data_IF_831730718135
#
_entry.id   IF_831730718135
#
_cell.length_a   1.000
_cell.length_b   1.000
_cell.length_c   1.000
_cell.angle_alpha   90.00
_cell.angle_beta   90.00
_cell.angle_gamma   90.00
#
_symmetry.space_group_name_H-M   'P 1'
#
loop_
_entity.id
_entity.type
_entity.pdbx_description
1 polymer ?
#
# COMPACT_ATOMS: atom_id res chain seq x y z
N UNK A 1 6.71 -18.92 -19.40
CA UNK A 1 6.41 -18.42 -17.91
C UNK A 1 6.71 -17.48 -17.73
N UNK A 2 5.13 -16.17 -17.53
CA UNK A 2 5.51 -14.68 -17.47
C UNK A 2 5.33 -14.54 -15.58
N UNK A 3 6.25 -13.75 -14.72
CA UNK A 3 6.26 -13.68 -13.42
C UNK A 3 6.41 -12.11 -13.14
N UNK A 4 5.60 -12.08 -12.18
CA UNK A 4 5.35 -10.49 -11.54
C UNK A 4 6.80 -9.92 -10.82
N UNK A 5 7.70 -9.80 -11.16
CA UNK A 5 8.57 -9.62 -10.21
C UNK A 5 9.26 -8.24 -10.27
N UNK A 6 8.40 -7.26 -9.32
CA UNK A 6 9.08 -6.15 -9.52
C UNK A 6 10.14 -5.44 -8.55
N UNK A 7 10.97 -4.33 -8.83
CA UNK A 7 12.10 -4.04 -8.16
C UNK A 7 12.04 -2.87 -7.57
N UNK A 8 13.04 -2.31 -6.63
CA UNK A 8 12.83 -1.60 -5.81
C UNK A 8 13.43 -0.22 -6.51
N UNK A 9 12.45 1.17 -6.44
CA UNK A 9 12.66 2.06 -6.96
C UNK A 9 11.84 1.99 -8.18
N UNK A 10 11.45 1.28 -8.87
CA UNK A 10 10.30 0.36 -9.76
C UNK A 10 9.23 2.05 -9.26
N UNK A 11 8.52 2.50 -10.36
CA UNK A 11 7.26 3.54 -10.74
C UNK A 11 6.31 2.61 -11.31
N UNK A 12 5.11 2.24 -10.74
CA UNK A 12 4.02 1.43 -11.17
C UNK A 12 2.52 2.20 -10.79
N UNK A 13 1.89 1.76 -11.83
CA UNK A 13 0.65 2.46 -11.59
C UNK A 13 -0.64 1.87 -11.40
N UNK A 14 -1.94 1.81 -10.32
CA UNK A 14 -2.74 0.83 -9.89
C UNK A 14 -3.93 2.02 -9.30
N UNK A 15 -4.41 0.99 -8.39
CA UNK A 15 -5.75 2.55 -7.53
C UNK A 15 -5.78 2.00 -6.56
N UNK A 16 -6.17 2.96 -6.03
CA UNK A 16 -6.82 2.83 -4.63
C UNK A 16 -7.74 2.13 -3.87
N UNK A 17 -7.52 0.90 -3.43
CA UNK A 17 -8.61 0.21 -2.87
C UNK A 17 -8.78 0.68 -1.85
N UNK A 18 -7.97 1.24 -0.64
CA UNK A 18 -8.98 1.23 0.91
C UNK A 18 -7.61 2.26 1.49
N UNK A 19 -8.28 3.32 2.24
CA UNK A 19 -7.37 3.53 3.28
C UNK A 19 -8.01 3.89 4.39
N UNK A 20 -7.09 4.12 5.22
CA UNK A 20 -7.09 3.96 6.90
C UNK A 20 -5.99 4.65 7.36
N UNK A 21 -5.69 5.39 8.93
CA UNK A 21 -5.18 5.73 9.54
C UNK A 21 -3.81 5.51 9.54
N UNK A 22 -3.26 4.37 9.39
CA UNK A 22 -2.21 3.61 8.90
C UNK A 22 -1.66 3.55 7.96
N UNK A 23 -2.33 3.95 6.92
CA UNK A 23 -2.34 4.08 4.99
C UNK A 23 -3.07 3.82 4.03
N UNK A 24 -2.78 3.60 2.60
CA UNK A 24 -3.65 2.93 1.83
C UNK A 24 -2.86 1.98 1.65
N UNK A 25 -4.31 1.12 1.05
CA UNK A 25 -4.10 -0.39 0.07
C UNK A 25 -4.04 -0.28 -1.43
N UNK A 26 -3.61 -0.67 -2.40
CA UNK A 26 -3.58 -0.18 -3.75
C UNK A 26 -3.51 -1.69 -4.24
N UNK A 27 -4.44 -1.76 -4.93
CA UNK A 27 -4.69 -2.72 -6.30
C UNK A 27 -4.31 -2.77 -7.74
N UNK A 28 -3.13 -3.67 -8.30
CA UNK A 28 -3.07 -3.53 -9.75
C UNK A 28 -3.62 -4.41 -10.40
N UNK A 29 -5.25 -4.56 -9.88
CA UNK A 29 -6.10 -5.95 -10.87
C UNK A 29 -6.08 -7.29 -10.13
N UNK A 30 -4.53 -7.63 -10.33
CA UNK A 30 -3.53 -8.86 -10.53
C UNK A 30 -3.25 -8.97 -9.27
N UNK A 31 -2.51 -8.10 -8.58
CA UNK A 31 -1.89 -7.84 -7.12
C UNK A 31 -2.69 -6.87 -6.82
N UNK A 32 -2.36 -7.07 -5.15
CA UNK A 32 -3.54 -6.50 -4.14
C UNK A 32 -2.74 -6.68 -2.99
N UNK A 33 -1.43 -7.25 -2.42
CA UNK A 33 -0.53 -7.42 -1.19
C UNK A 33 0.27 -5.25 -1.75
N UNK A 34 -0.36 -4.49 -1.95
CA UNK A 34 0.43 -3.18 -2.39
C UNK A 34 0.00 -2.30 -1.01
N UNK A 35 1.03 -1.87 0.03
CA UNK A 35 0.70 -1.03 1.35
C UNK A 35 1.63 0.37 0.90
N UNK A 36 0.90 1.39 1.38
CA UNK A 36 1.55 2.85 1.29
C UNK A 36 1.34 3.21 2.49
N UNK A 37 2.45 3.16 3.89
CA UNK A 37 2.31 3.88 5.14
C UNK A 37 1.90 5.09 5.19
N UNK A 38 1.32 5.46 6.26
CA UNK A 38 1.29 6.66 6.40
C UNK A 38 2.44 7.64 6.37
N UNK A 39 3.72 7.40 6.97
CA UNK A 39 5.38 8.03 6.83
C UNK A 39 5.53 7.89 5.16
N UNK A 40 4.85 7.11 4.55
CA UNK A 40 5.38 7.54 3.36
C UNK A 40 4.14 8.15 2.37
N UNK A 41 3.75 9.23 2.39
CA UNK A 41 2.67 9.53 2.40
C UNK A 41 3.40 11.45 1.85
N UNK A 42 3.11 11.93 1.04
CA UNK A 42 3.83 13.65 0.75
C UNK A 42 3.61 14.21 2.16
N UNK A 43 4.84 15.40 2.41
CA UNK A 43 4.54 16.31 3.62
C UNK A 43 3.30 16.74 3.31
N UNK A 44 2.71 17.13 4.54
CA UNK A 44 1.46 17.77 5.39
C UNK A 44 -0.10 16.84 4.67
N UNK A 45 0.43 15.47 4.51
CA UNK A 45 -0.43 14.69 4.27
C UNK A 45 -1.58 14.43 5.62
N UNK A 46 -2.72 14.57 5.89
CA UNK A 46 -3.71 13.79 6.86
C UNK A 46 -4.71 13.07 6.08
N UNK A 47 -5.15 12.01 7.48
CA UNK A 47 -6.39 11.14 6.88
C UNK A 47 -7.76 11.96 7.55
N UNK A 48 -7.75 12.51 6.89
CA UNK A 48 -9.80 12.71 7.58
C UNK A 48 -10.68 11.42 7.80
N UNK A 49 -10.66 11.32 9.17
CA UNK A 49 -11.94 9.69 9.50
C UNK A 49 -13.40 10.34 9.19
N UNK A 50 -13.67 11.42 8.96
CA UNK A 50 -14.95 11.91 8.42
C UNK A 50 -15.44 11.44 7.18
N UNK A 51 -14.17 11.99 6.22
CA UNK A 51 -14.14 11.12 4.75
C UNK A 51 -14.07 10.12 4.32
N UNK A 52 -12.93 9.74 5.44
CA UNK A 52 -12.22 8.08 4.83
C UNK A 52 -10.59 8.04 4.30
N UNK A 53 -9.95 9.25 3.61
CA UNK A 53 -9.67 9.65 2.99
C UNK A 53 -8.41 10.01 3.29
N UNK A 54 -7.45 10.14 2.57
CA UNK A 54 -6.43 10.76 2.75
C UNK A 54 -6.38 12.56 2.21
N UNK A 55 -5.93 13.40 2.63
CA UNK A 55 -6.08 14.69 2.15
C UNK A 55 -4.38 15.20 2.22
N UNK A 56 -4.09 15.67 1.07
CA UNK A 56 -2.83 15.99 1.05
C UNK A 56 -2.42 17.54 0.66
N UNK A 57 -2.51 18.21 1.85
CA UNK A 57 -2.50 20.24 1.94
C UNK A 57 -1.41 20.47 1.54
N UNK A 58 -0.99 20.83 -0.05
CA UNK A 58 -0.43 21.38 -1.28
C UNK A 58 -0.65 23.14 -0.61
N UNK A 59 0.73 23.71 -0.43
CA UNK A 59 0.91 25.19 -0.67
C UNK A 59 -1.28 25.53 0.04
N UNK A 60 -2.14 25.94 -0.47
CA UNK A 60 -2.96 26.49 -0.21
C UNK A 60 -4.09 25.32 -0.86
N UNK A 61 -3.78 24.52 -1.06
CA UNK A 61 -4.84 23.61 -1.86
C UNK A 61 -5.01 22.00 -1.09
N UNK A 62 -6.34 21.92 -1.30
CA UNK A 62 -6.31 20.17 -0.59
C UNK A 62 -6.58 19.36 -1.55
N UNK A 63 -5.97 18.62 -1.47
CA UNK A 63 -5.97 17.04 -2.71
C UNK A 63 -6.29 15.89 -1.99
N UNK A 64 -7.87 15.45 -2.12
CA UNK A 64 -8.69 14.44 -1.55
C UNK A 64 -7.70 13.54 -2.63
N UNK A 65 -7.14 12.02 -2.06
CA UNK A 65 -7.00 10.86 -2.15
C UNK A 65 -8.27 9.97 -2.37
N UNK A 66 -8.80 10.01 -3.33
CA UNK A 66 -10.18 9.16 -3.18
C UNK A 66 -9.73 7.80 -3.79
N UNK A 67 -10.94 7.10 -3.16
CA UNK A 67 -11.28 5.28 -3.84
C UNK A 67 -11.20 5.49 -5.06
N UNK A 68 -10.16 4.53 -5.76
CA UNK A 68 -10.63 4.00 -7.05
C UNK A 68 -9.93 4.76 -8.20
N UNK A 69 -9.78 5.62 -7.99
CA UNK A 69 -8.81 6.10 -8.76
C UNK A 69 -7.26 6.09 -9.11
N UNK A 70 -6.74 6.83 -10.18
CA UNK A 70 -5.52 5.75 -10.57
C UNK A 70 -4.02 6.85 -9.58
N UNK A 71 -3.35 5.73 -9.19
CA UNK A 71 -2.16 5.91 -8.19
C UNK A 71 -1.10 5.50 -8.43
N UNK A 72 0.12 6.83 -8.98
CA UNK A 72 1.34 6.76 -9.35
C UNK A 72 2.50 6.01 -7.92
N UNK A 73 2.64 5.01 -7.67
CA UNK A 73 3.59 5.15 -6.83
C UNK A 73 4.75 4.54 -6.87
N UNK A 74 5.71 4.26 -6.28
CA UNK A 74 7.18 3.86 -6.20
C UNK A 74 7.69 2.71 -4.82
N UNK A 75 7.83 1.94 -5.75
CA UNK A 75 8.42 0.76 -4.80
C UNK A 75 9.17 0.73 -4.05
N UNK A 76 9.55 0.81 -2.38
CA UNK A 76 10.25 1.00 -1.56
C UNK A 76 10.93 -0.41 -1.12
N UNK A 77 10.35 -0.96 -0.62
CA UNK A 77 10.68 -2.69 -0.22
C UNK A 77 9.79 -3.61 -0.54
N UNK A 78 10.28 -4.75 -0.84
CA UNK A 78 9.53 -6.54 -1.43
C UNK A 78 10.21 -7.35 -0.46
N UNK A 79 8.60 -7.72 0.46
CA UNK A 79 8.81 -8.72 1.11
C UNK A 79 8.09 -10.17 1.19
N UNK A 80 8.94 -11.47 1.54
CA UNK A 80 8.41 -12.23 1.22
C UNK A 80 8.37 -13.04 2.38
N UNK A 81 7.37 -13.87 2.58
CA UNK A 81 7.29 -14.05 3.94
C UNK A 81 6.94 -16.03 3.39
N UNK A 82 8.27 -16.84 4.16
CA UNK A 82 8.28 -18.15 4.23
C UNK A 82 6.80 -18.56 4.64
N UNK A 83 5.92 -19.00 4.18
CA UNK A 83 4.78 -19.46 4.70
C UNK A 83 4.54 -21.48 4.61
N UNK A 84 5.83 -21.48 4.98
CA UNK A 84 5.97 -23.17 4.81
C UNK A 84 5.09 -23.31 6.50
N UNK A 85 4.26 -24.43 6.70
CA UNK A 85 3.83 -24.97 7.75
C UNK A 85 4.31 -24.90 8.72
N UNK A 86 3.88 -24.48 9.95
CA UNK A 86 4.66 -25.06 11.02
C UNK A 86 4.90 -26.65 11.18
N UNK A 87 5.82 -27.28 11.65
CA UNK A 87 5.99 -28.42 12.10
C UNK A 87 5.17 -28.71 13.53
N UNK A 88 4.44 -29.45 13.12
CA UNK A 88 3.26 -29.88 14.18
C UNK A 88 3.71 -30.13 15.92
N UNK A 89 3.99 -29.14 16.29
CA UNK A 89 4.33 -29.66 18.17
C UNK A 89 3.33 -30.49 18.51
N UNK A 90 3.39 -31.52 19.26
CA UNK A 90 2.64 -32.43 19.82
C UNK A 90 2.27 -31.65 21.08
N UNK A 91 1.31 -31.02 21.21
CA UNK A 91 0.63 -30.38 22.44
C UNK A 91 -0.14 -29.13 22.58
N UNK A 92 -0.32 -28.73 21.54
CA UNK A 92 -0.42 -27.30 21.65
C UNK A 92 -2.16 -26.90 20.97
N UNK A 93 -3.15 -27.12 21.86
CA UNK A 93 -4.66 -27.56 21.21
C UNK A 93 -5.07 -25.74 20.83
N UNK A 94 -4.66 -24.91 21.30
CA UNK A 94 -4.93 -23.65 21.10
C UNK A 94 -4.13 -22.66 20.07
N UNK A 95 -4.06 -23.17 18.94
CA UNK A 95 -3.60 -22.29 18.11
C UNK A 95 -4.50 -21.43 17.00
N UNK A 96 -4.49 -20.30 17.75
CA UNK A 96 -4.91 -18.98 17.69
C UNK A 96 -4.42 -18.95 15.71
N UNK A 97 -5.63 -18.49 15.52
CA UNK A 97 -5.63 -18.28 13.76
C UNK A 97 -4.14 -17.04 14.02
N UNK A 98 -3.12 -17.85 13.08
CA UNK A 98 -2.18 -16.49 12.72
C UNK A 98 -2.72 -15.40 11.31
N UNK A 99 -2.73 -14.04 11.82
CA UNK A 99 -3.86 -13.55 10.97
C UNK A 99 -2.54 -13.95 9.67
N UNK A 100 -2.92 -14.62 8.45
CA UNK A 100 -2.29 -14.98 7.69
C UNK A 100 -1.52 -13.77 6.68
N UNK A 101 -0.28 -13.32 6.85
CA UNK A 101 0.35 -12.56 6.01
C UNK A 101 0.71 -12.88 5.06
N UNK A 102 0.73 -12.18 3.79
CA UNK A 102 0.75 -12.53 2.35
C UNK A 102 2.10 -12.97 2.28
N UNK A 103 2.57 -14.06 1.57
CA UNK A 103 3.76 -14.52 1.54
C UNK A 103 4.76 -13.61 0.17
N UNK A 104 3.95 -12.89 -0.43
CA UNK A 104 4.71 -11.53 -1.19
C UNK A 104 3.71 -10.39 -1.03
N UNK A 105 4.68 -9.39 -0.93
CA UNK A 105 3.81 -8.23 -0.43
C UNK A 105 4.84 -6.97 -0.40
N UNK A 106 4.48 -5.59 -0.89
CA UNK A 106 5.19 -4.27 -1.44
C UNK A 106 4.86 -3.44 -0.29
N UNK A 107 5.75 -2.93 -0.11
CA UNK A 107 5.76 -1.36 0.55
C UNK A 107 6.01 -0.31 -0.22
N UNK A 108 5.73 0.58 -0.46
CA UNK A 108 5.60 1.19 -1.46
C UNK A 108 5.25 3.06 -1.53
N UNK A 109 5.81 4.11 -1.55
CA UNK A 109 6.01 5.26 -1.05
C UNK A 109 5.59 6.31 -2.45
N UNK A 110 4.49 7.42 -1.70
CA UNK A 110 4.25 8.13 -2.91
C UNK A 110 4.81 10.12 -2.64
N UNK A 111 6.05 10.28 -1.43
CA UNK A 111 6.13 11.11 -0.78
C UNK A 111 7.10 12.14 -1.42
N UNK A 112 7.32 11.21 -3.13
CA UNK A 112 8.19 12.51 -3.54
C UNK A 112 7.36 13.04 -5.12
N UNK A 113 7.74 13.73 -5.83
CA UNK A 113 7.10 15.06 -6.58
C UNK A 113 7.17 13.80 -7.79
N UNK A 114 5.32 13.75 -8.53
CA UNK A 114 5.68 13.40 -9.69
C UNK A 114 4.96 11.88 -9.25
N UNK A 115 4.73 11.39 -7.68
CA UNK A 115 3.59 10.58 -7.26
C UNK A 115 2.22 10.53 -6.47
N UNK A 116 1.57 9.77 -6.46
CA UNK A 116 0.42 10.27 -5.61
C UNK A 116 -0.60 9.87 -6.65
N UNK A 117 -2.09 10.25 -6.78
CA UNK A 117 -3.16 10.54 -7.69
C UNK A 117 -2.54 10.77 -9.41
N UNK A 118 -3.05 10.63 -10.70
CA UNK A 118 -2.60 10.96 -11.50
C UNK A 118 -3.09 12.17 -11.63
N UNK A 119 -4.20 12.20 -10.99
CA UNK A 119 -5.14 13.77 -11.53
C UNK A 119 -4.49 15.21 -10.89
N UNK A 120 -3.65 15.20 -9.53
CA UNK A 120 -2.78 15.53 -9.02
C UNK A 120 -1.48 16.39 -9.94
N UNK A 121 -1.49 15.77 -10.97
CA UNK A 121 -0.17 16.53 -11.92
C UNK A 121 -0.44 16.15 -13.47
N UNK A 122 -1.92 16.62 -13.74
CA UNK A 122 -2.33 16.36 -15.20
C UNK A 122 -2.72 17.43 -15.59
#
# INVERSE_FOLDING_TARGET
MIVFRPFRDEVLVGRVRSAGAEGIDVSMGFFEDIRIPASEMPLGSEYSREEGVWVWRYEENELFMDLNEPIRFRVQEINFLDVSPPRPKVGDIDSVPVAHEPPFSLVCTIADEGLGLISWWD
#
